data_IF_654964811547
#
_entry.id   IF_654964811547
#
_cell.length_a   1.000
_cell.length_b   1.000
_cell.length_c   1.000
_cell.angle_alpha   90.00
_cell.angle_beta   90.00
_cell.angle_gamma   90.00
#
_symmetry.space_group_name_H-M   'P 1'
#
loop_
_entity.id
_entity.type
_entity.pdbx_description
1 polymer ?
#
# COMPACT_ATOMS: atom_id res chain seq x y z
N UNK A 1 42.69 -30.05 -24.53
CA UNK A 1 41.83 -30.02 -23.69
C UNK A 1 41.86 -28.46 -23.12
N UNK A 2 41.42 -27.42 -23.11
CA UNK A 2 41.56 -26.34 -22.95
C UNK A 2 40.29 -25.62 -21.92
N UNK A 3 40.67 -25.76 -20.67
CA UNK A 3 39.59 -25.37 -19.44
C UNK A 3 39.16 -23.77 -19.80
N UNK A 4 38.23 -23.53 -20.48
CA UNK A 4 37.37 -22.19 -20.43
C UNK A 4 37.24 -22.02 -19.12
N UNK A 5 37.66 -21.46 -18.53
CA UNK A 5 37.43 -20.42 -17.22
C UNK A 5 36.57 -19.21 -17.61
N UNK A 6 35.53 -19.79 -17.06
CA UNK A 6 34.42 -18.09 -16.91
C UNK A 6 34.58 -17.20 -16.18
N UNK A 7 34.58 -16.07 -16.99
CA UNK A 7 34.79 -14.81 -15.48
C UNK A 7 33.56 -14.92 -13.93
N UNK A 8 34.79 -14.59 -13.18
CA UNK A 8 33.46 -14.10 -12.16
C UNK A 8 32.49 -13.14 -12.18
N UNK A 9 31.03 -13.54 -11.74
CA UNK A 9 30.14 -12.55 -12.40
C UNK A 9 30.63 -11.65 -11.24
N UNK A 10 30.95 -10.67 -10.97
CA UNK A 10 30.94 -9.22 -10.13
C UNK A 10 29.16 -8.50 -10.43
N UNK A 11 28.52 -9.11 -9.74
CA UNK A 11 27.80 -8.38 -8.90
C UNK A 11 27.29 -7.71 -7.76
N UNK A 12 28.03 -6.86 -8.08
CA UNK A 12 27.34 -5.37 -6.57
C UNK A 12 26.21 -4.45 -7.94
N UNK A 13 25.20 -5.20 -7.38
CA UNK A 13 23.90 -4.40 -7.25
C UNK A 13 23.76 -3.85 -6.45
N UNK A 14 24.39 -2.22 -6.26
CA UNK A 14 24.06 -1.49 -5.93
C UNK A 14 22.56 -0.97 -6.10
N UNK A 15 21.80 -1.88 -5.64
CA UNK A 15 20.45 -1.24 -5.67
C UNK A 15 20.27 0.15 -4.84
N UNK A 16 20.26 1.07 -5.55
CA UNK A 16 19.55 2.63 -5.80
C UNK A 16 18.12 2.41 -4.73
N UNK A 17 18.15 2.63 -3.44
CA UNK A 17 16.81 3.02 -2.91
C UNK A 17 15.83 3.28 -3.78
N UNK A 18 14.46 2.78 -3.59
CA UNK A 18 13.70 3.41 -4.73
C UNK A 18 13.07 4.60 -4.58
N UNK A 19 12.83 5.37 -5.77
CA UNK A 19 12.99 6.67 -5.98
C UNK A 19 11.55 7.16 -5.37
N UNK A 20 10.37 6.10 -5.53
CA UNK A 20 9.39 6.52 -5.49
C UNK A 20 8.09 5.83 -4.42
N UNK A 21 7.64 6.48 -3.93
CA UNK A 21 6.52 5.81 -2.89
C UNK A 21 5.87 4.36 -3.71
N UNK A 22 5.16 3.71 -2.92
CA UNK A 22 4.05 2.75 -3.84
C UNK A 22 3.04 2.16 -2.87
N UNK A 23 1.56 2.70 -3.36
CA UNK A 23 0.45 2.71 -2.93
C UNK A 23 -0.23 1.61 -3.46
N UNK A 24 -0.52 0.48 -2.88
CA UNK A 24 -0.95 -0.98 -3.71
C UNK A 24 -2.43 -0.81 -3.05
N UNK A 25 -3.40 -0.84 -4.34
CA UNK A 25 -4.77 -0.62 -4.33
C UNK A 25 -5.28 -2.20 -4.51
N UNK A 26 -6.28 -2.43 -3.09
CA UNK A 26 -5.95 -4.45 -3.45
C UNK A 26 -7.49 -4.51 -2.79
N UNK A 27 -7.80 -5.87 -3.20
CA UNK A 27 -9.08 -6.82 -2.23
C UNK A 27 -8.40 -7.32 -1.71
N UNK A 28 -8.45 -7.93 -0.69
CA UNK A 28 -8.56 -9.07 -0.03
C UNK A 28 -7.81 -10.74 -0.76
N UNK A 29 -6.64 -11.30 -0.22
CA UNK A 29 -6.64 -12.77 -1.00
C UNK A 29 -6.04 -12.34 -2.45
N UNK A 30 -5.70 -11.00 -2.62
CA UNK A 30 -4.46 -10.98 -4.12
C UNK A 30 -3.44 -11.35 -4.24
N UNK A 31 -2.48 -11.92 -3.37
CA UNK A 31 -1.37 -11.79 -2.90
C UNK A 31 -0.42 -10.32 -2.55
N UNK A 32 -1.43 -9.33 -2.00
CA UNK A 32 -0.63 -7.71 -1.73
C UNK A 32 0.27 -7.87 -0.78
N UNK A 33 0.13 -8.93 0.22
CA UNK A 33 1.15 -8.91 1.38
C UNK A 33 2.74 -9.73 0.85
N UNK A 34 2.87 -10.51 0.30
CA UNK A 34 3.50 -11.07 -0.70
C UNK A 34 4.71 -9.94 -1.35
N UNK A 35 3.69 -9.35 -2.47
CA UNK A 35 4.59 -7.58 -2.94
C UNK A 35 4.84 -6.86 -2.11
N UNK A 36 4.28 -6.66 -1.10
CA UNK A 36 4.66 -5.41 -0.32
C UNK A 36 6.06 -6.35 0.58
N UNK A 37 5.95 -7.74 0.81
CA UNK A 37 6.96 -7.99 1.31
C UNK A 37 8.64 -7.98 0.60
N UNK A 38 8.01 -8.21 -0.63
CA UNK A 38 9.32 -7.97 -1.83
C UNK A 38 9.22 -6.40 -2.13
N UNK A 39 8.56 -4.93 -1.78
CA UNK A 39 9.00 -3.96 -1.91
C UNK A 39 9.79 -3.46 -0.56
N UNK A 40 9.29 -3.94 0.27
CA UNK A 40 10.36 -3.92 1.70
C UNK A 40 11.63 -4.93 2.08
N UNK A 41 12.26 -5.42 1.25
CA UNK A 41 12.95 -6.17 1.33
C UNK A 41 14.73 -5.36 -0.29
N UNK A 42 13.38 -4.57 -1.48
CA UNK A 42 13.77 -3.43 -2.05
C UNK A 42 14.38 -2.64 -1.45
N UNK A 43 13.82 -2.16 -0.38
CA UNK A 43 14.22 -0.93 0.73
C UNK A 43 13.39 0.18 0.69
N UNK A 44 11.78 -0.46 0.21
CA UNK A 44 10.53 0.74 0.71
C UNK A 44 10.30 0.27 1.99
N UNK A 45 10.19 1.69 2.98
CA UNK A 45 9.82 1.48 4.83
C UNK A 45 8.60 0.60 4.41
N UNK A 46 7.92 -0.08 5.47
CA UNK A 46 6.73 -0.53 5.50
C UNK A 46 5.89 -0.32 6.68
N UNK A 47 6.33 0.81 7.34
CA UNK A 47 5.60 0.79 9.00
C UNK A 47 7.15 0.82 9.90
N UNK A 48 6.76 1.54 11.48
CA UNK A 48 7.15 0.70 12.30
C UNK A 48 6.98 -0.39 12.71
N UNK A 49 5.81 -0.66 12.49
CA UNK A 49 4.89 -1.68 13.14
C UNK A 49 4.23 -2.24 11.78
N UNK A 50 3.76 -3.73 11.53
CA UNK A 50 2.93 -4.08 10.34
C UNK A 50 2.16 -5.14 11.33
N UNK A 51 0.90 -4.97 10.31
CA UNK A 51 -0.43 -5.76 11.42
C UNK A 51 -0.04 -6.97 11.03
N UNK A 52 0.14 -7.92 11.88
CA UNK A 52 0.66 -9.53 12.05
C UNK A 52 -0.60 -10.10 12.44
N UNK A 53 -1.82 -11.19 11.74
CA UNK A 53 -2.44 -12.02 12.04
C UNK A 53 -1.92 -13.48 12.41
N UNK A 54 -2.73 -14.31 13.05
CA UNK A 54 -2.39 -15.15 13.45
C UNK A 54 -0.94 -16.20 13.11
N UNK A 55 -1.16 -16.54 11.70
CA UNK A 55 0.13 -17.04 11.51
C UNK A 55 0.80 -16.51 10.10
N UNK A 56 0.74 -15.09 9.58
CA UNK A 56 1.37 -14.23 9.42
C UNK A 56 1.15 -13.08 9.12
N UNK A 57 2.55 -12.30 8.78
CA UNK A 57 2.55 -10.46 8.49
C UNK A 57 1.85 -10.60 7.41
N UNK A 58 0.62 -9.73 7.06
CA UNK A 58 0.30 -8.96 6.14
C UNK A 58 1.06 -7.68 5.79
N UNK A 59 2.26 -7.46 6.03
CA UNK A 59 3.02 -6.23 6.16
C UNK A 59 2.15 -5.02 5.36
N UNK A 60 1.17 -4.94 6.71
CA UNK A 60 0.39 -3.46 6.29
C UNK A 60 0.82 -2.53 7.51
N UNK A 61 1.40 -1.54 7.19
CA UNK A 61 1.72 -0.68 8.02
C UNK A 61 0.77 -0.39 8.89
N UNK A 62 1.07 -0.14 10.35
CA UNK A 62 -0.30 -0.41 11.67
C UNK A 62 -0.70 0.96 11.04
N UNK A 63 -0.22 2.05 11.64
CA UNK A 63 -0.23 3.30 11.56
C UNK A 63 -1.46 3.66 10.79
N UNK A 64 -1.13 3.59 9.02
CA UNK A 64 -1.86 3.70 8.04
C UNK A 64 -3.40 2.81 8.15
N UNK A 65 -3.28 1.40 8.74
CA UNK A 65 -4.42 0.86 8.94
C UNK A 65 -5.22 1.55 10.30
N UNK A 66 -4.54 2.12 11.10
CA UNK A 66 -5.75 2.68 12.15
C UNK A 66 -5.96 4.05 11.64
N UNK A 67 -4.90 5.18 10.76
CA UNK A 67 -5.59 6.29 9.91
C UNK A 67 -6.66 5.94 9.06
N UNK A 68 -6.75 4.67 8.49
CA UNK A 68 -7.68 4.59 7.19
C UNK A 68 -9.25 4.30 8.21
N UNK A 69 -9.09 3.29 9.18
CA UNK A 69 -10.17 2.76 10.59
C UNK A 69 -10.65 4.24 10.36
N UNK A 70 -9.98 4.86 11.23
CA UNK A 70 -10.57 6.51 11.43
C UNK A 70 -11.37 7.33 10.54
N UNK A 71 -10.32 7.38 9.60
CA UNK A 71 -11.30 8.15 8.25
C UNK A 71 -12.53 7.43 7.78
N UNK A 72 -12.63 5.73 7.81
CA UNK A 72 -13.83 5.25 7.40
C UNK A 72 -15.02 5.75 8.42
N UNK A 73 -14.69 5.68 9.42
CA UNK A 73 -15.56 5.57 10.93
C UNK A 73 -15.98 7.28 11.16
N UNK A 74 -15.27 8.05 9.98
CA UNK A 74 -15.95 9.34 10.36
C UNK A 74 -16.41 10.02 8.65
N UNK A 75 -16.12 9.80 7.94
CA UNK A 75 -16.84 9.45 6.61
C UNK A 75 -17.58 9.02 6.11
N UNK A 76 -17.75 7.86 6.36
CA UNK A 76 -18.53 6.88 5.74
C UNK A 76 -18.69 5.63 7.31
N UNK A 77 -19.49 6.21 8.25
CA UNK A 77 -19.59 5.40 9.52
C UNK A 77 -20.29 3.88 8.54
N UNK A 78 -19.83 2.49 9.19
CA UNK A 78 -20.06 1.60 8.94
C UNK A 78 -19.72 1.00 7.71
N UNK A 79 -18.99 1.20 6.79
CA UNK A 79 -18.03 0.71 5.56
C UNK A 79 -16.72 0.65 6.42
N UNK A 80 -16.66 -0.60 5.88
CA UNK A 80 -15.07 -1.52 6.38
C UNK A 80 -14.23 -2.10 5.03
N UNK A 81 -13.56 -2.56 5.01
CA UNK A 81 -12.80 -3.82 4.08
C UNK A 81 -13.92 -5.22 3.38
N UNK A 82 -14.34 -5.00 4.25
CA UNK A 82 -15.02 -6.31 3.84
C UNK A 82 -16.30 -5.98 3.15
N UNK A 83 -16.63 -5.24 2.96
CA UNK A 83 -18.15 -4.20 2.21
C UNK A 83 -17.58 -5.06 1.06
N UNK A 84 -18.79 -5.04 -0.44
CA UNK A 84 -18.58 -4.77 -1.20
C UNK A 84 -18.47 -3.26 -1.87
N UNK A 85 -16.90 -3.51 -3.01
CA UNK A 85 -16.64 -1.87 -3.43
C UNK A 85 -17.83 -1.78 -4.31
N UNK A 86 -18.23 0.13 -3.93
CA UNK A 86 -19.40 0.72 -4.91
C UNK A 86 -18.81 1.92 -5.39
N UNK A 87 -18.46 2.17 -6.04
CA UNK A 87 -17.75 3.45 -6.92
C UNK A 87 -18.34 4.83 -6.23
N UNK A 88 -19.72 4.73 -5.87
CA UNK A 88 -20.56 6.04 -5.53
C UNK A 88 -19.85 5.98 -4.02
N UNK A 89 -19.49 5.47 -3.40
CA UNK A 89 -18.71 5.23 -2.20
C UNK A 89 -17.45 5.84 -1.77
N UNK A 90 -16.94 5.68 -3.16
CA UNK A 90 -15.47 6.69 -3.06
C UNK A 90 -15.80 8.42 -3.49
N UNK A 91 -16.93 8.35 -3.61
CA UNK A 91 -17.13 9.78 -4.68
C UNK A 91 -17.94 10.63 -3.18
N UNK A 92 -18.74 9.62 -2.37
CA UNK A 92 -19.33 10.17 -1.06
C UNK A 92 -18.44 10.67 -0.03
N UNK A 93 -17.40 9.44 0.28
CA UNK A 93 -16.13 9.64 1.09
C UNK A 93 -15.52 11.40 0.90
N UNK A 94 -14.99 11.15 -0.95
CA UNK A 94 -14.06 12.40 -1.20
C UNK A 94 -14.60 13.40 -1.08
N UNK A 95 -16.45 13.49 -1.22
CA UNK A 95 -17.14 15.17 -0.97
C UNK A 95 -16.93 15.23 1.04
N UNK A 96 -16.80 14.34 1.64
CA UNK A 96 -17.17 14.56 2.90
C UNK A 96 -15.94 14.95 3.16
N UNK A 97 -14.53 14.13 2.86
CA UNK A 97 -13.62 14.79 3.05
C UNK A 97 -13.26 16.12 2.98
N UNK A 98 -14.21 17.25 2.23
CA UNK A 98 -13.57 18.52 2.04
C UNK A 98 -13.88 19.63 3.40
N UNK A 99 -14.55 18.84 4.25
CA UNK A 99 -14.45 19.40 5.96
C UNK A 99 -13.14 18.78 6.63
N UNK A 100 -12.32 18.20 6.40
CA UNK A 100 -11.70 17.39 7.08
C UNK A 100 -10.10 18.70 7.29
N UNK A 101 -10.14 18.69 8.38
CA UNK A 101 -8.61 19.08 8.59
C UNK A 101 -7.38 17.80 7.90
N UNK A 102 -6.68 18.79 6.84
CA UNK A 102 -6.01 17.54 6.51
C UNK A 102 -4.30 17.73 7.25
N UNK A 103 -4.19 18.68 8.44
CA UNK A 103 -3.34 18.80 8.42
C UNK A 103 -2.21 17.62 9.45
N UNK A 104 -3.18 16.73 10.05
CA UNK A 104 -2.81 15.58 10.63
C UNK A 104 -2.14 14.52 9.49
N UNK A 105 -3.02 14.47 8.26
CA UNK A 105 -2.34 13.17 7.18
C UNK A 105 -1.60 13.88 6.49
N UNK A 106 -0.94 15.19 6.86
CA UNK A 106 0.14 15.69 6.06
C UNK A 106 1.51 15.43 6.47
N UNK A 107 1.54 15.75 8.11
CA UNK A 107 2.04 15.14 9.16
C UNK A 107 2.46 13.69 9.08
N UNK A 108 1.62 12.89 9.13
CA UNK A 108 1.83 11.01 8.84
C UNK A 108 2.23 10.91 7.58
N UNK A 109 2.11 11.27 6.30
CA UNK A 109 3.42 11.23 5.34
C UNK A 109 4.41 11.92 5.48
N UNK A 110 4.83 12.95 5.55
CA UNK A 110 5.64 13.39 6.25
C UNK A 110 6.68 12.18 7.08
N UNK A 111 6.20 11.76 8.19
CA UNK A 111 6.62 10.73 8.78
C UNK A 111 7.03 9.86 8.11
N UNK A 112 5.94 9.17 7.15
CA UNK A 112 6.85 8.00 6.14
C UNK A 112 7.43 8.67 5.25
N UNK A 113 7.47 9.81 4.56
CA UNK A 113 9.23 10.16 3.63
C UNK A 113 10.19 10.24 4.45
N UNK A 114 10.05 10.32 6.07
CA UNK A 114 11.57 11.10 6.67
C UNK A 114 12.29 9.29 6.52
N UNK A 115 11.69 8.42 6.20
CA UNK A 115 12.12 6.81 6.37
C UNK A 115 13.03 6.57 4.97
N UNK A 116 12.63 7.15 3.43
CA UNK A 116 12.41 7.06 2.55
C UNK A 116 11.77 7.32 1.44
N UNK A 117 11.44 6.26 0.36
CA UNK A 117 10.30 5.80 -0.48
C UNK A 117 9.81 4.52 0.73
N UNK A 118 8.01 4.54 0.77
CA UNK A 118 7.57 3.65 1.28
C UNK A 118 6.50 2.75 0.59
N UNK A 119 5.74 1.71 1.01
CA UNK A 119 5.34 0.73 0.79
C UNK A 119 3.49 1.33 1.49
N UNK A 120 2.69 1.61 1.15
CA UNK A 120 1.07 1.11 1.67
C UNK A 120 0.63 0.27 1.13
N UNK A 121 0.09 -0.44 2.08
CA UNK A 121 -0.80 -1.26 1.24
C UNK A 121 -1.80 -2.02 2.36
N UNK A 122 -3.16 -1.38 2.54
CA UNK A 122 -4.67 -1.38 3.39
C UNK A 122 -5.79 -2.21 2.22
N UNK A 123 -6.66 -2.87 2.31
CA UNK A 123 -7.42 -3.09 1.78
C UNK A 123 -8.36 -1.93 1.63
N UNK A 124 -9.03 -0.97 3.09
CA UNK A 124 -9.52 -0.10 2.73
C UNK A 124 -9.09 1.60 2.32
N UNK A 125 -7.76 1.55 1.63
CA UNK A 125 -7.54 2.29 0.67
C UNK A 125 -8.08 2.83 -0.51
N UNK A 126 -9.18 1.51 -0.92
CA UNK A 126 -9.68 1.17 -2.03
C UNK A 126 -10.76 2.62 -1.83
N UNK A 127 -11.02 2.87 -0.29
CA UNK A 127 -12.03 3.70 -0.64
C UNK A 127 -11.28 5.38 0.00
N UNK A 128 -10.57 5.05 0.44
CA UNK A 128 -10.11 6.28 0.97
C UNK A 128 -8.31 7.55 0.26
N UNK A 129 -8.13 6.62 -1.01
CA UNK A 129 -7.13 6.69 -1.88
C UNK A 129 -6.84 8.13 -2.47
N UNK A 130 -8.30 8.52 -2.66
CA UNK A 130 -8.83 10.56 -2.98
C UNK A 130 -8.54 11.05 -2.03
N UNK A 131 -8.94 10.58 -0.35
CA UNK A 131 -8.71 11.61 0.32
C UNK A 131 -6.79 11.91 1.27
N UNK A 132 -6.44 10.32 0.69
CA UNK A 132 -4.79 10.35 0.73
C UNK A 132 -3.92 11.71 -0.36
N UNK A 133 -4.92 11.40 -1.82
CA UNK A 133 -4.34 12.09 -3.02
C UNK A 133 -4.18 13.75 -2.27
N UNK A 134 -4.78 13.88 -1.79
CA UNK A 134 -4.87 15.09 -1.29
C UNK A 134 -3.64 16.01 -0.24
N UNK A 135 -3.05 15.00 -0.03
CA UNK A 135 -1.54 15.26 0.67
C UNK A 135 -0.39 14.45 0.00
N UNK A 136 -0.42 13.37 -0.97
CA UNK A 136 0.50 12.35 -1.25
C UNK A 136 0.98 13.89 -2.63
N UNK A 137 2.64 13.52 -2.67
CA UNK A 137 3.29 13.72 -3.80
C UNK A 137 2.95 12.74 -4.83
N UNK A 138 2.08 13.12 -5.99
CA UNK A 138 1.82 12.41 -6.45
C UNK A 138 3.24 12.02 -7.82
N UNK A 139 3.45 13.12 -8.00
CA UNK A 139 4.58 12.82 -8.77
C UNK A 139 5.91 11.88 -8.26
N UNK A 140 6.07 11.78 -7.28
CA UNK A 140 6.98 10.74 -6.25
C UNK A 140 6.20 9.45 -6.04
N UNK A 141 4.71 9.52 -6.46
CA UNK A 141 3.87 8.17 -5.84
C UNK A 141 3.53 7.35 -7.06
N UNK A 142 3.61 6.35 -7.03
CA UNK A 142 3.57 5.20 -8.07
C UNK A 142 2.10 4.37 -7.27
N UNK A 143 0.95 3.99 -8.54
CA UNK A 143 -0.15 3.63 -7.78
C UNK A 143 0.17 2.03 -8.51
N UNK A 144 -0.53 0.76 -7.67
CA UNK A 144 -0.36 -0.15 -8.15
C UNK A 144 -1.88 -1.48 -7.94
N UNK A 145 -2.55 -1.24 -8.83
CA UNK A 145 -3.68 -2.26 -8.71
C UNK A 145 -3.46 -3.45 -8.73
N UNK A 146 -3.57 -4.05 -7.84
CA UNK A 146 -4.04 -5.68 -8.03
C UNK A 146 -5.28 -6.32 -7.74
N UNK A 147 -5.49 -6.94 -8.55
CA UNK A 147 -6.66 -7.75 -8.63
C UNK A 147 -6.17 -9.29 -9.16
N UNK A 148 -7.26 -10.30 -8.33
CA UNK A 148 -7.24 -11.42 -8.74
C UNK A 148 -8.40 -12.19 -9.23
N UNK A 149 -7.73 -12.74 -10.79
CA UNK A 149 -9.21 -13.38 -11.48
C UNK A 149 -9.58 -14.68 -10.46
N UNK A 150 -11.21 -14.56 -10.24
CA UNK A 150 -11.54 -15.43 -9.25
C UNK A 150 -11.77 -16.97 -10.54
N UNK A 151 -10.37 -17.50 -10.54
CA UNK A 151 -9.97 -19.25 -10.79
C UNK A 151 -11.14 -19.84 -10.30
N UNK A 152 -11.61 -19.18 -9.16
CA UNK A 152 -13.08 -20.41 -8.07
C UNK A 152 -14.01 -20.47 -9.16
N UNK A 153 -14.30 -19.38 -10.35
CA UNK A 153 -15.56 -19.32 -11.13
C UNK A 153 -15.71 -20.30 -12.21
N UNK A 154 -14.40 -20.68 -12.30
CA UNK A 154 -14.18 -21.80 -13.37
C UNK A 154 -14.09 -22.97 -13.17
N UNK A 155 -13.86 -23.24 -11.79
CA UNK A 155 -13.99 -24.37 -11.21
C UNK A 155 -15.52 -25.22 -10.53
N UNK A 156 -16.11 -24.24 -10.67
CA UNK A 156 -17.79 -24.24 -9.98
C UNK A 156 -18.86 -24.42 -11.57
#
# INVERSE_FOLDING_TARGET
MTETSWPPASHSTDMAAPARNIIILTHGWTGSSVFSALMGRAGCWLGSETVVKTDYDTYENADLVEWNRRLLARLAPGLDHEHHFDPADVTRIERAADTLDLAPLRDFVAQCQAHGAFVWKDPRLTWTIRVWARVLDLERTSFLVLTREDLQRLLS
#
